data_IF_606958559567
#
_entry.id   IF_606958559567
#
_cell.length_a   1.000
_cell.length_b   1.000
_cell.length_c   1.000
_cell.angle_alpha   90.00
_cell.angle_beta   90.00
_cell.angle_gamma   90.00
#
_symmetry.space_group_name_H-M   'P 1'
#
loop_
_entity.id
_entity.type
_entity.pdbx_description
1 polymer ?
#
# COMPACT_ATOMS: atom_id res chain seq x y z
N UNK A 1 -6.77 14.79 14.21
CA UNK A 1 -6.60 13.59 13.40
C UNK A 1 -5.28 13.32 13.64
N UNK A 2 -4.87 12.18 14.50
CA UNK A 2 -3.24 11.85 13.68
C UNK A 2 -3.09 10.71 12.62
N UNK A 3 -1.93 10.92 12.42
CA UNK A 3 -1.64 9.72 11.27
C UNK A 3 -1.70 8.27 12.06
N UNK A 4 -2.26 7.22 11.14
CA UNK A 4 -2.38 5.77 11.93
C UNK A 4 -1.36 5.04 10.75
N UNK A 5 -0.96 3.69 11.62
CA UNK A 5 -0.10 3.07 10.53
C UNK A 5 -0.59 1.27 10.40
N UNK A 6 -0.16 1.05 9.66
CA UNK A 6 -1.31 -0.35 9.18
C UNK A 6 -0.34 -0.92 7.95
N UNK A 7 -0.85 -2.13 7.32
CA UNK A 7 -0.35 -2.93 6.21
C UNK A 7 -1.34 -3.00 5.10
N UNK A 8 -0.86 -2.47 3.63
CA UNK A 8 -1.57 -2.87 2.52
C UNK A 8 -2.00 -4.28 2.48
N UNK A 9 -3.53 -4.66 2.43
CA UNK A 9 -3.66 -6.17 2.03
C UNK A 9 -4.26 -6.44 0.91
N UNK A 10 -4.47 -5.42 0.08
CA UNK A 10 -5.48 -5.06 -1.04
C UNK A 10 -4.69 -4.36 -1.79
N UNK A 11 -4.06 -3.81 -3.44
CA UNK A 11 -4.03 -3.02 -3.74
C UNK A 11 -4.44 -3.11 -5.21
N UNK A 12 -5.13 -1.64 -5.55
CA UNK A 12 -6.09 -1.61 -6.59
C UNK A 12 -5.54 -0.52 -7.00
N UNK A 13 -6.09 0.26 -8.69
CA UNK A 13 -5.43 1.05 -9.05
C UNK A 13 -5.78 2.44 -8.44
N UNK A 14 -6.53 2.41 -7.97
CA UNK A 14 -7.43 3.68 -7.39
C UNK A 14 -7.80 4.11 -5.86
N UNK A 15 -7.70 2.44 -5.05
CA UNK A 15 -7.78 2.35 -3.40
C UNK A 15 -6.83 1.04 -3.60
N UNK A 16 -6.55 1.21 -2.14
CA UNK A 16 -6.27 0.16 -1.25
C UNK A 16 -7.24 -0.33 0.00
N UNK A 17 -6.78 -1.58 0.48
CA UNK A 17 -7.12 -2.08 1.78
C UNK A 17 -6.39 -2.02 2.80
N UNK A 18 -6.26 -1.21 4.01
CA UNK A 18 -5.24 -1.28 4.92
C UNK A 18 -6.04 -1.89 6.38
N UNK A 19 -5.27 -3.02 6.86
CA UNK A 19 -5.62 -3.14 7.91
C UNK A 19 -4.85 -2.26 8.95
N UNK A 20 -4.95 -2.13 9.87
CA UNK A 20 -4.58 -1.06 10.92
C UNK A 20 -4.02 -2.00 11.94
N UNK A 21 -3.60 -1.61 13.14
CA UNK A 21 -2.96 -2.52 14.20
C UNK A 21 -4.59 -3.36 14.87
N UNK A 22 -5.59 -2.89 15.16
CA UNK A 22 -6.15 -3.07 15.17
C UNK A 22 -7.10 -4.11 14.95
N UNK A 23 -6.64 -4.95 13.54
CA UNK A 23 -7.06 -5.84 12.23
C UNK A 23 -8.28 -5.01 11.81
N UNK A 24 -8.35 -4.22 11.68
CA UNK A 24 -9.66 -3.80 11.38
C UNK A 24 -9.79 -3.05 9.95
N UNK A 25 -10.37 -3.38 8.97
CA UNK A 25 -10.08 -2.93 7.57
C UNK A 25 -10.49 -1.61 6.60
N UNK A 26 -9.58 -0.93 6.24
CA UNK A 26 -10.30 0.38 6.26
C UNK A 26 -9.50 0.08 4.63
N UNK A 27 -10.79 0.89 3.61
CA UNK A 27 -10.88 1.20 2.27
C UNK A 27 -10.16 3.06 2.29
N UNK A 28 -8.86 2.73 1.63
CA UNK A 28 -7.77 4.17 1.68
C UNK A 28 -7.88 4.30 0.56
N UNK A 29 -7.85 5.90 -0.08
CA UNK A 29 -7.90 6.28 -0.83
C UNK A 29 -6.55 6.86 -1.50
N UNK A 30 -5.82 6.72 -2.52
CA UNK A 30 -4.11 7.41 -2.81
C UNK A 30 -4.32 8.65 -3.03
N UNK A 31 -3.23 9.17 -2.77
CA UNK A 31 -2.83 10.68 -2.81
C UNK A 31 -2.41 11.08 -4.20
N UNK A 32 -3.25 11.52 -4.92
CA UNK A 32 -2.79 11.30 -6.48
C UNK A 32 -2.44 10.25 -7.37
N UNK A 33 -2.22 10.19 -8.54
CA UNK A 33 -1.64 9.64 -9.51
C UNK A 33 0.16 9.65 -9.77
N UNK A 34 0.66 10.61 -8.82
CA UNK A 34 2.25 10.78 -9.30
C UNK A 34 2.70 10.36 -7.51
N UNK A 35 3.75 9.30 -7.77
CA UNK A 35 4.16 8.48 -6.61
C UNK A 35 4.59 7.28 -6.46
N UNK A 36 5.13 6.80 -5.46
CA UNK A 36 5.16 4.88 -5.41
C UNK A 36 3.57 4.75 -5.40
N UNK A 37 3.14 3.39 -5.75
CA UNK A 37 1.94 2.62 -5.35
C UNK A 37 2.18 1.99 -4.38
N UNK A 38 1.21 1.97 -3.59
CA UNK A 38 1.06 0.63 -2.37
C UNK A 38 0.88 -0.74 -3.13
N UNK A 39 1.80 -1.60 -3.21
CA UNK A 39 1.59 -3.30 -3.19
C UNK A 39 1.21 -3.95 -1.77
N UNK A 40 0.51 -4.76 -2.02
CA UNK A 40 0.28 -5.84 -0.67
C UNK A 40 1.65 -6.10 0.16
N UNK A 41 1.65 -5.73 1.24
CA UNK A 41 2.57 -6.24 2.11
C UNK A 41 3.55 -5.07 2.26
N UNK A 42 2.77 -3.85 1.88
CA UNK A 42 3.90 -2.32 2.33
C UNK A 42 2.93 -1.83 3.52
N UNK A 43 3.58 -1.05 4.75
CA UNK A 43 3.61 -0.35 5.77
C UNK A 43 3.46 1.19 5.29
N UNK A 44 1.98 1.79 6.04
CA UNK A 44 1.77 3.12 5.37
C UNK A 44 1.46 3.61 6.21
N UNK A 45 1.86 4.85 6.15
CA UNK A 45 0.86 5.88 7.02
C UNK A 45 -0.58 6.72 6.21
N UNK A 46 -1.41 6.63 7.22
CA UNK A 46 -2.73 7.18 6.99
C UNK A 46 -3.69 7.74 7.71
N UNK A 47 -4.52 8.45 6.96
CA UNK A 47 -5.61 9.05 8.06
C UNK A 47 -6.92 8.85 7.92
N UNK A 48 -7.67 8.87 8.64
CA UNK A 48 -9.41 9.28 8.18
C UNK A 48 -9.28 10.41 8.37
N UNK A 49 -10.42 10.43 7.30
CA UNK A 49 -10.73 11.61 6.06
C UNK A 49 -12.43 11.44 6.56
N UNK A 50 -13.16 12.30 6.32
CA UNK A 50 -14.60 12.67 6.34
C UNK A 50 -15.62 11.56 4.65
N UNK A 51 -14.63 11.15 3.84
CA UNK A 51 -15.31 10.46 3.16
C UNK A 51 -14.24 9.32 3.04
N UNK A 52 -13.77 8.58 4.06
CA UNK A 52 -13.14 7.33 4.43
C UNK A 52 -11.25 7.88 4.49
N UNK A 53 -10.29 6.52 4.57
CA UNK A 53 -9.25 6.39 4.68
C UNK A 53 -8.28 7.19 3.19
N UNK A 54 -7.07 8.26 4.08
CA UNK A 54 -6.42 8.79 2.60
C UNK A 54 -4.73 8.01 3.62
N UNK A 55 -4.14 7.13 2.12
CA UNK A 55 -2.89 7.18 2.10
C UNK A 55 -1.91 8.45 2.68
N UNK A 56 -1.08 8.53 3.42
CA UNK A 56 -0.40 9.69 3.57
C UNK A 56 1.43 9.78 3.39
N UNK A 57 1.81 7.88 3.32
CA UNK A 57 2.63 7.66 2.83
C UNK A 57 3.22 6.15 3.23
N UNK A 58 4.16 5.64 2.04
CA UNK A 58 5.23 4.85 2.23
C UNK A 58 6.11 4.58 2.82
N UNK A 59 6.23 3.73 3.84
CA UNK A 59 7.60 3.38 4.53
C UNK A 59 8.26 2.65 3.59
N UNK A 60 9.55 2.94 4.14
CA UNK A 60 11.10 2.12 2.94
C UNK A 60 10.44 0.84 2.98
N UNK A 61 10.53 0.32 1.55
CA UNK A 61 10.43 -1.48 0.88
C UNK A 61 12.17 -1.89 1.59
N UNK A 62 11.91 -3.49 2.74
CA UNK A 62 12.89 -3.89 2.84
C UNK A 62 13.34 -4.99 1.73
N UNK A 63 12.39 -5.22 0.79
CA UNK A 63 12.06 -5.71 -0.31
C UNK A 63 10.94 -5.60 -1.41
N UNK A 64 11.22 -6.10 -2.87
CA UNK A 64 10.05 -6.13 -3.58
C UNK A 64 10.00 -7.19 -4.55
N UNK A 65 8.71 -7.64 -4.48
CA UNK A 65 8.26 -8.90 -5.92
C UNK A 65 7.90 -7.88 -6.56
N UNK A 66 8.97 -8.20 -7.92
CA UNK A 66 8.47 -7.41 -9.49
C UNK A 66 7.97 -8.84 -10.31
N UNK A 67 7.49 -8.13 -11.62
CA UNK A 67 7.36 -9.12 -12.61
C UNK A 67 7.36 -7.80 -13.74
N UNK A 68 8.53 -8.06 -14.68
CA UNK A 68 8.03 -7.50 -15.73
C UNK A 68 6.90 -7.05 -16.84
N UNK A 69 6.31 -5.82 -17.17
CA UNK A 69 5.45 -5.95 -18.38
C UNK A 69 5.67 -6.53 -19.59
N UNK A 70 5.23 -5.90 -20.58
CA UNK A 70 5.02 -6.86 -21.83
C UNK A 70 6.38 -5.64 -22.57
N UNK A 71 6.92 -4.71 -22.07
CA UNK A 71 7.78 -4.28 -22.63
C UNK A 71 9.06 -4.35 -21.62
N UNK A 72 9.41 -5.42 -20.72
CA UNK A 72 9.90 -5.87 -19.73
C UNK A 72 10.61 -4.62 -18.37
N UNK A 73 9.67 -3.59 -18.50
CA UNK A 73 9.85 -3.12 -17.19
C UNK A 73 9.16 -3.74 -16.28
N UNK A 74 10.02 -3.45 -15.15
CA UNK A 74 9.45 -4.08 -14.03
C UNK A 74 8.39 -3.48 -13.20
N UNK A 75 7.64 -4.42 -12.73
CA UNK A 75 6.15 -3.53 -11.97
C UNK A 75 6.07 -4.37 -10.77
N UNK A 76 6.27 -3.81 -9.93
CA UNK A 76 6.02 -4.30 -8.10
C UNK A 76 4.12 -4.71 -8.37
N UNK A 77 4.61 -5.77 -7.12
CA UNK A 77 3.15 -6.92 -7.22
C UNK A 77 3.32 -6.93 -5.66
N UNK A 78 4.18 -7.37 -4.92
CA UNK A 78 4.07 -7.16 -3.45
C UNK A 78 5.30 -6.66 -2.76
N UNK A 79 5.46 -6.23 -1.38
CA UNK A 79 6.31 -6.10 -0.93
C UNK A 79 6.36 -6.17 0.69
N UNK A 80 8.08 -6.14 1.16
CA UNK A 80 8.26 -6.52 2.55
C UNK A 80 7.62 -8.39 2.45
N UNK A 81 8.40 -9.01 1.83
CA UNK A 81 7.96 -10.92 1.53
C UNK A 81 9.39 -11.51 2.54
N UNK A 82 9.27 -12.03 3.33
CA UNK A 82 10.09 -12.94 3.86
C UNK A 82 10.25 -14.04 3.53
N UNK A 83 9.20 -14.79 2.60
CA UNK A 83 9.38 -16.01 2.18
C UNK A 83 8.67 -16.20 0.43
N UNK A 84 9.21 -17.07 0.04
CA UNK A 84 8.68 -17.08 -1.16
C UNK A 84 8.57 -19.02 -0.82
N UNK A 85 7.22 -19.75 -1.49
CA UNK A 85 7.45 -20.61 -1.41
C UNK A 85 6.68 -21.49 -2.94
#
# INVERSE_FOLDING_TARGET
>A
MSDQHGIVVTSTGNHCIVAADNATLHRCQLRGRRGLRPVCGDHVSWKMMDEGGLIQSIAPRHNVLERGDFRGHPRPLAANIDRLV
#
